data_IF_780923744447
#
_entry.id   IF_780923744447
#
_cell.length_a   1.000
_cell.length_b   1.000
_cell.length_c   1.000
_cell.angle_alpha   90.00
_cell.angle_beta   90.00
_cell.angle_gamma   90.00
#
_symmetry.space_group_name_H-M   'P 1'
#
loop_
_entity.id
_entity.type
_entity.pdbx_description
1 polymer ?
#
# COMPACT_ATOMS: atom_id res chain seq x y z
N UNK A 1 11.75 21.97 15.72
CA UNK A 1 12.98 21.37 14.18
C UNK A 1 13.43 20.38 15.25
N UNK A 2 12.77 19.01 14.14
CA UNK A 2 13.94 17.74 15.02
C UNK A 2 15.14 17.83 14.44
N UNK A 3 15.78 17.44 15.46
CA UNK A 3 17.09 17.32 15.57
C UNK A 3 17.78 16.35 14.78
N UNK A 4 18.28 15.98 13.43
CA UNK A 4 18.75 14.52 12.79
C UNK A 4 20.53 14.34 13.04
N UNK A 5 20.18 13.04 13.63
CA UNK A 5 21.44 13.31 13.03
C UNK A 5 22.71 13.15 12.09
N UNK A 6 23.84 13.57 12.03
CA UNK A 6 24.84 13.74 10.82
C UNK A 6 24.81 12.39 9.84
N UNK A 7 24.71 10.79 10.51
CA UNK A 7 23.93 10.01 9.70
C UNK A 7 23.28 9.92 8.80
N UNK A 8 22.22 9.55 9.71
CA UNK A 8 20.66 9.87 8.98
C UNK A 8 20.45 10.92 7.66
N UNK A 9 21.24 12.03 8.27
CA UNK A 9 21.18 12.86 6.78
C UNK A 9 22.31 12.57 5.93
N UNK A 10 23.05 11.88 6.16
CA UNK A 10 23.88 11.49 4.81
C UNK A 10 23.60 10.59 3.84
N UNK A 11 22.32 9.39 4.63
CA UNK A 11 21.75 8.52 4.33
C UNK A 11 20.57 9.15 3.10
N UNK A 12 19.73 9.80 3.77
CA UNK A 12 18.80 10.23 3.09
C UNK A 12 19.47 10.97 1.77
N UNK A 13 20.79 11.92 2.08
CA UNK A 13 21.37 12.40 0.55
C UNK A 13 21.42 11.02 -0.20
N UNK A 14 22.27 10.38 -0.06
CA UNK A 14 22.47 8.92 -0.76
C UNK A 14 21.15 8.52 -1.74
N UNK A 15 20.04 8.71 -0.68
CA UNK A 15 19.07 7.82 -0.94
C UNK A 15 18.26 9.11 -2.22
N UNK A 16 18.31 10.31 -1.90
CA UNK A 16 17.95 11.63 -2.89
C UNK A 16 18.68 11.62 -4.43
N UNK A 17 20.12 11.42 -3.89
CA UNK A 17 21.13 11.18 -5.44
C UNK A 17 20.23 10.34 -6.13
N UNK A 18 20.60 9.00 -5.36
CA UNK A 18 19.77 7.92 -6.45
C UNK A 18 18.29 7.66 -6.96
N UNK A 19 17.40 8.46 -6.47
CA UNK A 19 16.19 8.66 -6.72
C UNK A 19 15.97 9.92 -7.57
N UNK A 20 16.86 10.78 -7.58
CA UNK A 20 16.19 12.00 -8.28
C UNK A 20 15.42 12.96 -7.45
N UNK A 21 15.26 12.99 -5.86
CA UNK A 21 14.45 13.52 -5.46
C UNK A 21 15.34 14.57 -4.26
N UNK A 22 14.36 14.91 -3.29
CA UNK A 22 15.37 15.95 -2.34
C UNK A 22 15.31 15.14 -1.21
N UNK A 23 16.26 15.33 -0.07
CA UNK A 23 16.32 15.05 0.69
C UNK A 23 15.28 14.92 1.53
N UNK A 24 14.65 16.27 1.52
CA UNK A 24 13.57 15.95 2.60
C UNK A 24 12.15 15.56 2.00
N UNK A 25 11.90 15.55 0.62
CA UNK A 25 10.91 14.56 0.17
C UNK A 25 11.29 12.85 0.27
N UNK A 26 12.21 12.45 0.33
CA UNK A 26 12.79 11.33 0.84
C UNK A 26 12.48 11.00 2.65
N UNK A 27 13.16 11.81 2.85
CA UNK A 27 12.48 11.50 4.43
C UNK A 27 10.88 11.97 4.77
N UNK A 28 10.31 12.56 4.49
CA UNK A 28 8.75 12.52 4.48
C UNK A 28 8.20 11.36 4.28
N UNK A 29 8.64 10.88 2.80
CA UNK A 29 7.92 10.05 2.36
C UNK A 29 8.12 8.69 2.70
N UNK A 30 9.21 8.58 3.60
CA UNK A 30 9.75 7.32 4.43
C UNK A 30 9.03 7.34 5.52
N UNK A 31 8.96 8.21 6.18
CA UNK A 31 7.89 8.87 7.66
C UNK A 31 6.58 8.83 7.35
N UNK A 32 5.60 8.98 6.21
CA UNK A 32 4.18 8.65 5.99
C UNK A 32 4.35 6.64 5.65
N UNK A 33 5.33 6.50 4.92
CA UNK A 33 5.44 5.02 5.46
C UNK A 33 4.88 4.38 6.66
N UNK A 34 6.16 4.51 7.32
CA UNK A 34 6.35 4.05 8.52
C UNK A 34 4.92 4.45 9.14
N UNK A 35 4.41 5.03 8.95
CA UNK A 35 3.36 5.79 9.88
C UNK A 35 2.09 5.51 9.52
N UNK A 36 2.19 4.71 8.41
CA UNK A 36 0.89 4.28 7.60
C UNK A 36 1.02 2.39 7.81
N UNK A 37 2.25 2.12 8.12
CA UNK A 37 2.46 0.46 8.61
C UNK A 37 2.51 0.39 9.59
N UNK A 38 2.46 1.14 10.40
CA UNK A 38 2.44 1.45 12.18
C UNK A 38 0.62 1.72 12.94
N UNK A 39 0.00 2.23 11.59
CA UNK A 39 -1.54 2.63 11.50
C UNK A 39 -1.62 3.92 12.37
N UNK A 40 -0.39 4.90 12.57
CA UNK A 40 -0.45 6.29 12.78
C UNK A 40 -0.80 7.33 11.99
N UNK A 41 -0.91 6.71 10.47
CA UNK A 41 -1.70 7.36 9.24
C UNK A 41 -2.69 6.72 8.25
N UNK A 42 -3.78 6.72 8.62
CA UNK A 42 -4.48 6.22 7.43
C UNK A 42 -3.41 6.12 6.07
N UNK A 43 -3.90 4.76 5.15
CA UNK A 43 -3.56 4.96 3.97
C UNK A 43 -4.75 5.68 3.14
N UNK A 44 -4.20 6.44 2.27
CA UNK A 44 -4.73 7.42 1.56
C UNK A 44 -5.37 6.69 0.94
N UNK A 45 -6.53 6.74 0.42
CA UNK A 45 -7.72 6.00 0.01
C UNK A 45 -7.76 6.20 -1.32
N UNK A 46 -7.21 5.76 -2.63
CA UNK A 46 -6.76 5.18 -3.71
C UNK A 46 -8.64 4.99 -4.14
N UNK A 47 -9.34 6.52 -4.46
CA UNK A 47 -10.42 6.02 -4.81
C UNK A 47 -10.40 5.85 -6.39
N UNK A 48 -10.80 4.83 -7.38
CA UNK A 48 -10.82 3.99 -8.70
C UNK A 48 -11.84 4.91 -8.94
N UNK A 49 -11.41 5.37 -10.21
CA UNK A 49 -12.55 6.06 -11.09
C UNK A 49 -13.20 4.81 -11.22
N UNK A 50 -14.32 5.14 -11.99
CA UNK A 50 -15.79 4.27 -12.67
C UNK A 50 -14.91 3.47 -13.95
N UNK A 51 -14.07 3.98 -14.84
CA UNK A 51 -13.45 3.11 -15.61
C UNK A 51 -12.75 2.32 -15.21
N UNK A 52 -11.76 2.46 -13.80
CA UNK A 52 -10.86 1.86 -13.85
C UNK A 52 -11.52 0.65 -12.62
N UNK A 53 -12.68 0.47 -11.90
CA UNK A 53 -13.52 -0.35 -11.68
C UNK A 53 -14.07 -0.94 -12.45
N UNK A 54 -14.51 -0.74 -13.90
CA UNK A 54 -15.21 -1.52 -14.68
C UNK A 54 -13.91 -2.43 -15.43
N UNK A 55 -12.66 -1.93 -15.64
CA UNK A 55 -11.73 -2.40 -16.20
C UNK A 55 -11.06 -3.66 -15.22
N UNK A 56 -11.64 -3.57 -13.88
CA UNK A 56 -11.13 -4.14 -12.96
C UNK A 56 -12.15 -5.69 -12.82
N UNK A 57 -13.36 -5.30 -12.91
CA UNK A 57 -14.46 -6.13 -13.10
C UNK A 57 -14.46 -7.00 -14.24
N UNK A 58 -13.86 -7.01 -14.89
CA UNK A 58 -13.70 -7.37 -16.88
C UNK A 58 -12.65 -8.77 -16.24
N UNK A 59 -11.71 -8.09 -15.72
CA UNK A 59 -10.19 -8.44 -15.39
C UNK A 59 -10.53 -9.98 -14.45
N UNK A 60 -11.61 -9.61 -13.56
CA UNK A 60 -11.63 -10.41 -12.48
C UNK A 60 -12.64 -11.83 -13.30
N UNK A 61 -13.85 -10.99 -13.93
CA UNK A 61 -14.52 -12.31 -15.01
C UNK A 61 -14.37 -13.11 -15.82
N UNK A 62 -12.94 -12.23 -15.98
CA UNK A 62 -12.07 -13.61 -16.78
C UNK A 62 -11.44 -14.63 -16.79
N UNK A 63 -11.13 -14.33 -15.07
CA UNK A 63 -10.17 -15.39 -14.24
C UNK A 63 -11.01 -16.63 -13.94
N UNK A 64 -10.41 -18.25 -13.90
CA UNK A 64 -10.87 -19.44 -13.30
C UNK A 64 -11.61 -18.97 -12.58
N UNK A 65 -12.88 -20.04 -12.11
CA UNK A 65 -13.40 -20.27 -10.38
C UNK A 65 -12.11 -21.35 -10.16
N UNK A 66 -12.07 -21.15 -9.01
CA UNK A 66 -10.79 -22.00 -8.25
C UNK A 66 -11.40 -22.38 -7.42
N UNK A 67 -12.84 -22.12 -6.65
CA UNK A 67 -13.33 -22.47 -5.65
C UNK A 67 -14.76 -22.65 -6.06
N UNK A 68 -15.17 -23.75 -6.83
CA UNK A 68 -16.51 -24.03 -7.05
C UNK A 68 -17.67 -23.99 -6.41
N UNK A 69 -17.35 -24.09 -4.43
CA UNK A 69 -18.33 -23.73 -3.56
C UNK A 69 -19.18 -22.26 -3.34
N UNK A 70 -20.51 -22.73 -3.30
CA UNK A 70 -21.69 -21.13 -3.06
C UNK A 70 -20.28 -20.41 -1.74
N UNK A 71 -21.12 -19.10 -1.98
CA UNK A 71 -20.31 -18.31 -0.53
C UNK A 71 -20.85 -18.54 0.29
N UNK A 72 -22.21 -19.42 0.57
CA UNK A 72 -22.42 -19.91 2.29
C UNK A 72 -22.13 -21.21 2.33
N UNK A 73 -21.63 -22.58 1.33
CA UNK A 73 -20.74 -22.84 1.39
C UNK A 73 -19.26 -23.08 2.20
N UNK A 74 -19.00 -21.50 1.66
CA UNK A 74 -17.83 -21.47 2.08
C UNK A 74 -17.34 -21.14 3.62
N UNK A 75 -19.00 -19.82 3.67
CA UNK A 75 -18.99 -19.48 5.37
C UNK A 75 -19.23 -20.36 6.43
N UNK A 76 -20.29 -21.44 5.87
CA UNK A 76 -20.24 -22.80 6.72
C UNK A 76 -19.39 -23.95 7.68
N UNK A 77 -17.87 -24.06 5.97
CA UNK A 77 -16.89 -24.45 6.32
C UNK A 77 -16.03 -23.75 7.70
N UNK A 78 -16.11 -21.75 7.44
CA UNK A 78 -15.04 -21.34 8.06
C UNK A 78 -15.40 -21.05 9.61
N UNK A 79 -16.91 -21.48 10.12
CA UNK A 79 -17.43 -21.30 11.28
C UNK A 79 -17.54 -22.65 11.56
N UNK A 80 -17.11 -23.92 11.05
CA UNK A 80 -16.69 -25.43 11.87
C UNK A 80 -15.81 -25.29 12.55
N UNK A 81 -14.60 -24.18 12.93
CA UNK A 81 -13.36 -24.56 13.25
C UNK A 81 -13.11 -24.04 14.31
#
# INVERSE_FOLDING_TARGET
MLQVPQETERLARLVADRTGRSAEDVVRVAIEREAITFGVLDKPKHRMTAEEMLAFGERIAAMPVLDPRSPQEIMDDLNAI
#
